data_IF_655081607547
#
_entry.id   IF_655081607547
#
_cell.length_a   1.000
_cell.length_b   1.000
_cell.length_c   1.000
_cell.angle_alpha   90.00
_cell.angle_beta   90.00
_cell.angle_gamma   90.00
#
_symmetry.space_group_name_H-M   'P 1'
#
loop_
_entity.id
_entity.type
_entity.pdbx_description
1 polymer ?
#
# COMPACT_ATOMS: atom_id res chain seq x y z
N UNK A 1 -25.65 -10.71 2.92
CA UNK A 1 -24.79 -9.94 1.46
C UNK A 1 -24.16 -10.71 0.59
N UNK A 2 -24.27 -10.64 -0.44
CA UNK A 2 -23.24 -11.87 -1.56
C UNK A 2 -22.23 -11.43 -2.17
N UNK A 3 -21.00 -11.87 -1.66
CA UNK A 3 -19.67 -11.32 -1.95
C UNK A 3 -20.08 -11.67 -3.32
N UNK A 4 -19.32 -10.77 -4.22
CA UNK A 4 -19.70 -10.56 -5.55
C UNK A 4 -18.05 -11.62 -6.21
N UNK A 5 -18.87 -12.39 -6.86
CA UNK A 5 -18.00 -12.95 -8.03
C UNK A 5 -17.54 -12.01 -9.22
N UNK A 6 -16.83 -11.28 -8.94
CA UNK A 6 -15.71 -10.42 -9.43
C UNK A 6 -14.22 -11.05 -9.43
N UNK A 7 -14.14 -10.74 -10.92
CA UNK A 7 -12.27 -10.93 -11.42
C UNK A 7 -11.01 -10.18 -10.22
N UNK A 8 -11.54 -9.29 -9.50
CA UNK A 8 -11.20 -8.62 -8.58
C UNK A 8 -11.54 -8.58 -7.36
N UNK A 9 -12.79 -8.83 -6.93
CA UNK A 9 -13.23 -9.69 -5.30
C UNK A 9 -12.57 -9.16 -3.87
N UNK A 10 -11.64 -10.43 -4.31
CA UNK A 10 -11.02 -10.83 -3.44
C UNK A 10 -9.96 -9.45 -2.31
N UNK A 11 -9.17 -9.02 -3.86
CA UNK A 11 -8.52 -7.54 -4.04
C UNK A 11 -9.12 -6.24 -3.57
N UNK A 12 -9.94 -6.24 -3.45
CA UNK A 12 -11.11 -5.04 -3.45
C UNK A 12 -11.30 -5.33 -1.49
N UNK A 13 -11.97 -6.53 -1.54
CA UNK A 13 -11.76 -6.34 0.08
C UNK A 13 -11.05 -6.37 1.33
N UNK A 14 -9.69 -6.86 0.43
CA UNK A 14 -8.28 -6.66 1.17
C UNK A 14 -8.03 -5.02 1.37
N UNK A 15 -8.36 -4.13 0.08
CA UNK A 15 -8.19 -2.65 0.19
C UNK A 15 -9.35 -2.41 0.99
N UNK A 16 -10.39 -2.51 1.22
CA UNK A 16 -11.15 -1.95 2.13
C UNK A 16 -11.18 -2.11 3.68
N UNK A 17 -10.83 -3.50 3.97
CA UNK A 17 -10.13 -4.11 5.12
C UNK A 17 -8.41 -2.84 5.59
N UNK A 18 -7.40 -2.65 4.68
CA UNK A 18 -6.58 -2.08 5.26
C UNK A 18 -6.69 0.02 5.42
N UNK A 19 -7.70 -0.15 4.23
CA UNK A 19 -8.51 1.33 4.64
C UNK A 19 -9.24 1.45 5.67
N UNK A 20 -9.96 0.69 6.42
CA UNK A 20 -10.98 0.69 7.72
C UNK A 20 -9.91 0.61 8.82
N UNK A 21 -8.77 -0.26 8.96
CA UNK A 21 -7.39 -0.47 9.73
C UNK A 21 -6.88 0.84 9.64
N UNK A 22 -6.44 1.69 8.87
CA UNK A 22 -5.88 2.89 8.94
C UNK A 22 -6.70 4.08 9.60
N UNK A 23 -8.05 4.05 9.50
CA UNK A 23 -9.12 4.79 9.48
C UNK A 23 -9.19 4.91 11.13
N UNK A 24 -9.31 3.83 11.57
CA UNK A 24 -10.20 2.91 12.87
C UNK A 24 -8.92 3.40 13.74
N UNK A 25 -7.26 3.23 13.79
CA UNK A 25 -6.51 3.20 14.22
C UNK A 25 -6.02 4.67 13.98
N UNK A 26 -5.53 5.40 13.47
CA UNK A 26 -5.97 7.14 12.99
C UNK A 26 -6.95 7.67 14.81
N UNK A 27 -8.27 7.28 14.20
CA UNK A 27 -9.49 7.59 15.13
C UNK A 27 -8.87 7.44 16.61
N UNK A 28 -8.57 5.88 17.01
CA UNK A 28 -8.27 5.82 18.19
C UNK A 28 -6.99 6.56 18.86
N UNK A 29 -6.17 6.75 18.06
CA UNK A 29 -5.14 7.90 18.16
C UNK A 29 -5.43 9.53 18.80
N UNK A 30 -6.31 9.86 18.61
CA UNK A 30 -6.76 11.25 18.83
C UNK A 30 -6.93 11.46 20.18
N UNK A 31 -6.42 11.94 21.18
CA UNK A 31 -5.85 12.02 22.59
C UNK A 31 -5.90 10.82 23.37
N UNK A 32 -4.87 10.10 22.11
CA UNK A 32 -4.45 8.99 23.07
C UNK A 32 -2.81 9.34 23.64
N UNK A 33 -2.56 8.76 25.05
CA UNK A 33 -1.64 8.96 25.66
C UNK A 33 -0.22 8.26 25.09
N UNK A 34 1.05 8.24 25.10
CA UNK A 34 2.15 8.26 24.24
C UNK A 34 2.75 6.96 24.68
N UNK A 35 2.27 6.15 25.46
CA UNK A 35 2.13 4.56 25.90
C UNK A 35 1.23 3.90 25.15
N UNK A 36 0.24 4.27 24.77
CA UNK A 36 -0.45 3.69 23.82
C UNK A 36 -0.42 3.83 22.26
N UNK A 37 0.17 5.20 22.12
CA UNK A 37 0.65 5.32 20.54
C UNK A 37 1.72 3.96 19.93
N UNK A 38 2.80 4.45 21.79
CA UNK A 38 4.19 3.46 21.43
C UNK A 38 4.04 1.81 21.14
N UNK A 39 2.49 1.18 21.67
CA UNK A 39 2.23 0.01 21.39
C UNK A 39 1.82 -0.23 20.56
N UNK A 40 0.76 0.88 19.71
CA UNK A 40 0.37 0.71 18.43
C UNK A 40 1.69 0.84 17.41
N UNK A 41 2.10 1.58 17.39
CA UNK A 41 3.69 1.91 16.47
C UNK A 41 4.20 0.04 16.67
N UNK A 42 4.26 0.07 17.58
CA UNK A 42 5.32 -1.47 17.40
C UNK A 42 4.43 -2.59 16.68
N UNK A 43 3.04 -2.91 17.14
CA UNK A 43 1.88 -3.55 16.71
C UNK A 43 2.03 -3.35 15.39
N UNK A 44 1.78 -2.14 14.54
CA UNK A 44 1.47 -1.93 13.02
C UNK A 44 3.25 -2.11 12.54
N UNK A 45 4.39 -1.83 13.23
CA UNK A 45 5.42 -2.23 12.75
C UNK A 45 5.48 -3.54 12.17
N UNK A 46 5.19 -4.60 13.39
CA UNK A 46 5.15 -6.06 12.86
C UNK A 46 4.59 -6.66 12.20
N UNK A 47 3.18 -5.95 11.79
CA UNK A 47 2.24 -6.53 10.89
C UNK A 47 2.72 -5.73 9.55
N UNK A 48 3.18 -4.91 9.42
CA UNK A 48 3.72 -4.22 8.42
C UNK A 48 5.09 -5.11 7.78
N UNK A 49 6.23 -5.37 8.81
CA UNK A 49 7.60 -6.07 8.32
C UNK A 49 7.19 -7.85 7.97
N UNK A 50 5.78 -8.38 8.34
CA UNK A 50 5.31 -9.69 8.07
C UNK A 50 4.72 -9.53 6.66
N UNK A 51 3.97 -8.42 6.59
CA UNK A 51 3.48 -8.47 4.91
C UNK A 51 4.60 -7.95 3.97
N UNK A 52 5.63 -7.26 4.37
CA UNK A 52 6.93 -6.85 3.45
C UNK A 52 7.33 -8.42 3.01
N UNK A 53 7.70 -9.51 4.14
CA UNK A 53 7.80 -10.84 3.93
C UNK A 53 6.98 -11.61 3.04
N UNK A 54 5.83 -11.53 3.18
CA UNK A 54 5.00 -12.54 2.56
C UNK A 54 5.29 -11.92 1.09
N UNK A 55 4.99 -10.50 0.84
CA UNK A 55 5.26 -10.14 -0.59
C UNK A 55 6.65 -10.82 -1.05
N UNK A 56 7.53 -10.50 -0.49
CA UNK A 56 8.61 -10.88 -0.67
C UNK A 56 8.98 -12.78 -1.46
N UNK A 57 8.14 -12.99 -0.49
CA UNK A 57 8.04 -15.08 -0.78
C UNK A 57 6.91 -15.05 -2.12
N UNK A 58 6.24 -14.44 -2.20
CA UNK A 58 5.21 -14.41 -3.19
C UNK A 58 6.06 -14.09 -4.45
N UNK A 59 6.81 -13.63 -4.42
CA UNK A 59 7.44 -12.89 -5.47
C UNK A 59 8.66 -13.66 -6.30
N UNK A 60 9.52 -14.45 -5.25
CA UNK A 60 10.01 -15.76 -5.42
C UNK A 60 9.59 -16.95 -6.01
N UNK A 61 8.21 -17.26 -5.12
CA UNK A 61 7.47 -18.28 -6.00
C UNK A 61 6.98 -18.19 -7.24
N UNK A 62 6.67 -16.90 -7.60
CA UNK A 62 6.17 -16.70 -8.64
C UNK A 62 6.66 -17.54 -9.90
N UNK A 63 5.41 -18.08 -10.75
CA UNK A 63 5.89 -18.56 -12.20
C UNK A 63 5.68 -17.81 -13.34
N UNK A 64 4.49 -16.28 -12.91
CA UNK A 64 5.18 -15.28 -14.01
C UNK A 64 6.04 -14.47 -14.33
N UNK A 65 6.89 -14.18 -14.95
CA UNK A 65 8.04 -13.17 -15.18
C UNK A 65 7.50 -11.67 -15.16
N UNK A 66 5.56 -11.33 -15.63
CA UNK A 66 5.26 -10.27 -15.80
C UNK A 66 5.14 -9.86 -13.50
N UNK A 67 4.76 -10.80 -13.21
CA UNK A 67 4.63 -10.80 -12.09
C UNK A 67 5.47 -10.67 -11.02
N UNK A 68 6.77 -11.32 -11.33
CA UNK A 68 8.24 -11.00 -10.74
C UNK A 68 8.68 -10.04 -10.92
N UNK A 69 8.44 -9.36 -12.21
CA UNK A 69 8.87 -8.22 -12.50
C UNK A 69 8.36 -6.86 -11.51
N UNK A 70 6.95 -7.31 -11.42
CA UNK A 70 5.95 -5.98 -10.51
C UNK A 70 6.44 -5.78 -9.29
N UNK A 71 6.37 -7.64 -8.77
CA UNK A 71 6.82 -7.55 -7.21
C UNK A 71 8.26 -6.94 -7.12
N UNK A 72 9.21 -7.25 -7.97
CA UNK A 72 10.50 -6.43 -8.20
C UNK A 72 10.43 -4.80 -7.30
N UNK A 73 9.80 -4.00 -8.43
CA UNK A 73 9.21 -3.19 -8.44
C UNK A 73 9.17 -2.47 -7.66
N UNK A 74 7.91 -3.18 -6.94
CA UNK A 74 7.11 -3.21 -5.36
C UNK A 74 8.33 -3.09 -4.67
N UNK A 75 9.06 -4.22 -4.12
CA UNK A 75 9.97 -4.33 -3.25
C UNK A 75 11.21 -2.94 -2.88
N UNK A 76 11.24 -2.76 -4.67
CA UNK A 76 12.51 -1.52 -4.46
C UNK A 76 12.21 -0.45 -4.21
N UNK A 77 10.96 0.11 -4.50
CA UNK A 77 9.88 1.10 -4.11
C UNK A 77 10.05 1.37 -2.48
N UNK A 78 9.99 0.01 -1.57
CA UNK A 78 9.78 -0.36 -0.17
C UNK A 78 10.92 0.10 0.49
N UNK A 79 12.20 -0.25 -0.21
CA UNK A 79 13.46 -0.42 0.10
C UNK A 79 13.65 1.27 -0.07
N UNK A 80 13.55 1.76 -0.96
CA UNK A 80 14.08 2.66 -1.44
C UNK A 80 12.84 4.22 -0.34
N UNK A 81 12.33 3.95 -0.16
CA UNK A 81 11.31 4.41 0.46
C UNK A 81 11.83 4.56 2.09
N UNK A 82 11.75 3.29 2.60
CA UNK A 82 12.40 3.17 4.17
C UNK A 82 13.78 3.86 4.18
N UNK A 83 15.05 4.07 3.23
CA UNK A 83 15.95 4.53 3.72
C UNK A 83 15.82 5.88 3.65
N UNK A 84 14.97 6.22 2.60
CA UNK A 84 14.66 8.03 2.47
C UNK A 84 13.72 8.68 3.56
N UNK A 85 13.37 7.39 4.45
CA UNK A 85 12.95 8.22 5.71
C UNK A 85 13.57 8.31 6.91
N UNK A 86 13.97 6.90 7.16
CA UNK A 86 14.99 6.13 7.90
C UNK A 86 16.19 7.39 8.27
N UNK A 87 17.41 8.01 7.00
CA UNK A 87 18.39 8.21 7.02
C UNK A 87 18.47 9.48 6.37
N UNK A 88 17.85 10.07 5.04
CA UNK A 88 17.58 11.23 4.54
C UNK A 88 16.85 12.37 4.82
N UNK A 89 15.71 12.01 5.01
CA UNK A 89 14.29 12.94 5.61
C UNK A 89 14.60 13.36 6.80
N UNK A 90 15.24 12.47 7.79
CA UNK A 90 15.61 13.68 9.05
C UNK A 90 16.65 14.61 8.59
N UNK A 91 17.61 14.37 8.07
CA UNK A 91 18.95 15.34 7.46
C UNK A 91 18.43 16.13 6.90
N UNK A 92 17.87 16.39 5.48
CA UNK A 92 17.02 17.35 5.02
C UNK A 92 16.19 18.56 5.55
N UNK A 93 15.44 17.87 6.46
CA UNK A 93 15.25 18.56 7.53
C UNK A 93 15.44 19.24 8.88
N UNK A 94 16.62 19.10 9.37
CA UNK A 94 17.25 20.00 10.07
C UNK A 94 17.88 21.33 9.67
N UNK A 95 17.22 21.59 10.56
CA UNK A 95 17.16 23.66 10.60
C UNK A 95 18.01 24.44 11.29
N UNK A 96 17.37 25.26 11.99
CA UNK A 96 17.99 26.52 12.85
C UNK A 96 16.84 25.91 14.56
N UNK A 97 15.79 25.79 13.75
CA UNK A 97 14.93 25.29 15.38
C UNK A 97 15.46 24.28 16.19
N UNK A 98 14.22 24.47 17.08
CA UNK A 98 14.39 23.23 17.91
C UNK A 98 14.24 21.70 17.74
N UNK A 99 15.49 20.66 17.84
CA UNK A 99 16.11 19.63 17.08
C UNK A 99 14.46 18.35 18.02
N UNK A 100 14.06 18.90 18.56
CA UNK A 100 12.38 17.56 18.82
C UNK A 100 11.23 18.94 18.09
N UNK A 101 11.17 19.94 17.96
CA UNK A 101 10.09 20.40 17.55
C UNK A 101 10.51 19.88 15.62
N UNK A 102 11.60 20.31 15.07
CA UNK A 102 11.85 19.87 13.84
C UNK A 102 11.70 18.08 13.52
N UNK A 103 11.67 17.28 14.43
CA UNK A 103 11.54 16.21 14.45
C UNK A 103 10.15 15.97 14.61
N UNK A 104 9.16 16.66 14.96
CA UNK A 104 8.10 15.88 15.17
C UNK A 104 7.31 16.51 13.60
N UNK A 105 7.58 17.63 13.46
CA UNK A 105 7.32 18.37 12.11
C UNK A 105 7.56 17.70 10.91
N UNK A 106 8.61 16.76 10.38
CA UNK A 106 9.15 15.89 9.74
C UNK A 106 8.34 14.72 9.91
N UNK A 107 8.10 14.35 11.00
CA UNK A 107 7.06 12.79 11.19
C UNK A 107 6.12 13.18 10.72
N UNK A 108 5.18 14.63 10.47
CA UNK A 108 3.89 14.99 10.29
C UNK A 108 3.80 15.06 8.99
N UNK A 109 4.53 16.02 8.42
CA UNK A 109 4.96 15.95 7.29
C UNK A 109 5.03 14.50 6.57
N UNK A 110 5.94 13.93 6.74
CA UNK A 110 5.72 12.31 6.12
C UNK A 110 4.58 11.65 6.25
N UNK A 111 3.62 11.87 7.10
CA UNK A 111 2.22 10.89 7.32
C UNK A 111 1.64 11.46 6.49
N UNK A 112 1.71 12.98 6.18
CA UNK A 112 0.36 13.14 5.27
C UNK A 112 1.18 12.75 3.74
N UNK A 113 2.03 13.17 3.61
CA UNK A 113 2.85 12.29 2.21
C UNK A 113 2.30 11.07 1.95
N UNK A 114 3.14 10.35 3.08
CA UNK A 114 2.43 8.77 3.27
C UNK A 114 0.70 8.08 3.10
N UNK A 115 0.11 9.31 3.67
CA UNK A 115 -1.55 9.14 3.48
C UNK A 115 -1.68 9.51 2.16
N UNK A 116 -0.91 10.84 1.16
CA UNK A 116 -1.41 10.97 0.14
C UNK A 116 -1.26 10.20 -1.15
N UNK A 117 0.27 9.56 -0.98
CA UNK A 117 0.29 8.06 -1.53
C UNK A 117 0.07 6.90 -1.56
N UNK A 118 -0.81 7.08 -0.48
CA UNK A 118 -2.18 6.04 -0.32
C UNK A 118 -3.03 5.88 -1.10
N UNK A 119 -3.50 7.28 -1.30
CA UNK A 119 -4.87 8.07 -2.19
C UNK A 119 -4.12 7.73 -3.38
N UNK A 120 -3.39 8.08 -3.85
CA UNK A 120 -2.50 7.79 -5.39
C UNK A 120 -2.77 6.34 -5.93
N UNK A 121 -2.05 5.69 -4.82
CA UNK A 121 -2.35 4.22 -5.57
C UNK A 121 -3.42 3.64 -5.55
N UNK A 122 -4.39 3.75 -4.93
CA UNK A 122 -5.96 3.78 -4.82
C UNK A 122 -6.44 4.16 -6.62
N UNK A 123 -5.96 5.08 -7.01
CA UNK A 123 -6.05 6.06 -8.38
C UNK A 123 -5.44 5.09 -9.52
N UNK A 124 -4.21 4.56 -9.13
CA UNK A 124 -3.16 4.02 -9.71
C UNK A 124 -4.24 2.35 -10.04
N UNK A 125 -4.70 1.69 -8.72
CA UNK A 125 -5.53 0.49 -8.92
C UNK A 125 -6.73 0.70 -9.83
N UNK A 126 -7.08 1.86 -9.41
CA UNK A 126 -8.60 1.95 -10.58
C UNK A 126 -8.34 1.90 -11.98
N UNK A 127 -7.19 2.44 -12.52
CA UNK A 127 -6.94 2.41 -13.48
C UNK A 127 -6.34 1.22 -14.29
N UNK A 128 -5.79 0.29 -13.35
CA UNK A 128 -5.01 -0.91 -14.25
C UNK A 128 -6.56 -2.01 -14.03
N UNK A 129 -6.98 -1.80 -13.07
CA UNK A 129 -8.51 -2.42 -12.79
C UNK A 129 -9.33 -2.62 -14.30
N UNK A 130 -9.59 -1.16 -14.66
CA UNK A 130 -10.39 -1.19 -15.88
C UNK A 130 -9.69 -1.26 -16.85
N UNK A 131 -8.55 -1.47 -17.59
CA UNK A 131 -7.65 -1.86 -18.23
C UNK A 131 -7.45 -2.96 -18.45
N UNK A 132 -8.06 -3.99 -17.40
CA UNK A 132 -7.76 -5.26 -17.35
C UNK A 132 -9.60 -5.48 -17.42
N UNK A 133 -10.53 -5.48 -17.02
CA UNK A 133 -11.72 -5.34 -17.46
C UNK A 133 -11.98 -5.29 -18.80
N UNK A 134 -11.29 -4.31 -19.29
CA UNK A 134 -11.89 -3.81 -21.21
C UNK A 134 -10.74 -5.12 -21.68
N UNK A 135 -9.86 -5.08 -21.19
CA UNK A 135 -8.89 -6.24 -21.95
C UNK A 135 -9.70 -7.83 -21.89
N UNK A 136 -10.33 -7.86 -20.81
CA UNK A 136 -11.16 -9.33 -20.75
C UNK A 136 -12.46 -9.44 -21.24
N UNK A 137 -12.99 -8.24 -21.61
CA UNK A 137 -14.38 -8.05 -22.50
C UNK A 137 -14.34 -8.19 -23.86
N UNK A 138 -12.83 -7.44 -24.26
CA UNK A 138 -12.26 -7.59 -25.82
C UNK A 138 -12.15 -9.39 -26.08
N UNK A 139 -11.31 -9.98 -25.21
CA UNK A 139 -11.28 -11.72 -25.67
C UNK A 139 -12.48 -12.22 -25.16
N UNK A 140 -13.87 -11.86 -24.28
CA UNK A 140 -14.65 -13.14 -24.58
C UNK A 140 -15.59 -12.93 -25.67
N UNK A 141 -15.46 -11.71 -26.46
CA UNK A 141 -16.58 -10.74 -27.73
C UNK A 141 -15.26 -12.07 -28.61
N UNK A 142 -14.02 -11.94 -28.93
CA UNK A 142 -13.50 -12.53 -30.07
C UNK A 142 -13.37 -13.77 -29.72
N UNK A 143 -13.60 -14.87 -28.37
CA UNK A 143 -14.34 -15.94 -28.23
C UNK A 143 -15.43 -16.20 -28.47
N UNK A 144 -16.42 -15.65 -28.64
CA UNK A 144 -17.76 -15.55 -28.56
C UNK A 144 -17.82 -15.64 -30.40
N UNK A 145 -17.37 -15.34 -31.46
CA UNK A 145 -17.10 -14.77 -32.59
C UNK A 145 -16.68 -16.41 -33.20
N UNK A 146 -14.95 -16.55 -32.46
CA UNK A 146 -14.68 -17.77 -33.08
C UNK A 146 -15.64 -19.00 -32.87
N UNK A 147 -16.52 -19.06 -32.07
CA UNK A 147 -17.22 -20.15 -32.20
C UNK A 147 -18.61 -20.26 -32.86
N UNK A 148 -19.37 -19.44 -33.44
CA UNK A 148 -20.51 -19.64 -33.98
C UNK A 148 -21.38 -21.20 -34.40
N UNK A 149 -22.13 -21.15 -33.20
CA UNK A 149 -22.90 -22.12 -33.51
C UNK A 149 -23.49 -22.68 -34.74
#
# INVERSE_FOLDING_TARGET
MELRDGMFAVKLCELEHQYGLLRSRLELCQGADHEKIRHLLADVLDDYRENALLLEQSAEGCRSPAVAELAGVQRDYSKRMEELLRDRLPRLMHGEEDPQEERAEAAALFAEYAIDFAAQGVRSALLAALAAMDQQMNCEEQQGKEHPV
#
